data_IF_033879262673
#
_entry.id   IF_033879262673
#
_cell.length_a   1.000
_cell.length_b   1.000
_cell.length_c   1.000
_cell.angle_alpha   90.00
_cell.angle_beta   90.00
_cell.angle_gamma   90.00
#
_symmetry.space_group_name_H-M   'P 1'
#
loop_
_entity.id
_entity.type
_entity.pdbx_description
1 polymer ?
#
# COMPACT_ATOMS: atom_id res chain seq x y z
N UNK A 1 -15.52 -8.52 8.34
CA UNK A 1 -14.63 -8.73 8.63
C UNK A 1 -13.41 -8.44 9.01
N UNK A 2 -12.88 -9.97 8.88
CA UNK A 2 -11.61 -10.57 9.38
C UNK A 2 -10.59 -9.37 8.44
N UNK A 3 -11.32 -10.12 6.86
CA UNK A 3 -10.28 -9.56 5.98
C UNK A 3 -9.44 -7.95 5.96
N UNK A 4 -10.53 -7.44 7.03
CA UNK A 4 -9.88 -6.05 6.94
C UNK A 4 -9.24 -5.88 8.31
N UNK A 5 -8.61 -6.65 9.05
CA UNK A 5 -8.35 -6.88 9.99
C UNK A 5 -6.28 -6.33 9.47
N UNK A 6 -5.89 -7.06 8.38
CA UNK A 6 -5.06 -7.08 7.97
C UNK A 6 -4.64 -5.57 7.67
N UNK A 7 -5.41 -4.96 7.30
CA UNK A 7 -4.86 -3.01 7.07
C UNK A 7 -4.75 -2.80 8.62
N UNK A 8 -4.78 -2.95 9.72
CA UNK A 8 -4.75 -2.68 10.94
C UNK A 8 -3.64 -3.17 11.38
N UNK A 9 -2.86 -4.39 10.84
CA UNK A 9 -1.85 -4.61 10.95
C UNK A 9 -0.40 -4.58 10.63
N UNK A 10 -1.05 -3.44 9.20
CA UNK A 10 0.11 -2.60 8.46
C UNK A 10 1.15 -2.08 9.15
N UNK A 11 2.41 -2.31 9.20
CA UNK A 11 3.17 -1.37 10.03
C UNK A 11 4.47 -1.28 9.06
N UNK A 12 4.24 -0.07 8.91
CA UNK A 12 4.99 1.02 7.94
C UNK A 12 6.26 1.72 8.76
N UNK A 13 6.62 1.61 10.31
CA UNK A 13 7.31 2.12 10.52
C UNK A 13 8.87 2.16 10.28
N UNK A 14 9.71 0.67 9.42
CA UNK A 14 10.35 0.31 9.12
C UNK A 14 10.78 0.96 8.00
N UNK A 15 9.63 1.60 7.36
CA UNK A 15 10.27 2.91 6.31
C UNK A 15 10.18 4.02 6.14
N UNK A 16 9.79 4.61 7.70
CA UNK A 16 9.69 5.71 8.38
C UNK A 16 8.53 6.45 7.88
N UNK A 17 7.51 5.58 8.10
CA UNK A 17 5.79 5.84 7.86
C UNK A 17 5.50 5.77 9.37
N UNK A 18 4.55 6.72 9.35
CA UNK A 18 3.61 6.54 10.67
C UNK A 18 2.02 6.94 10.55
N UNK A 19 1.39 5.32 11.02
CA UNK A 19 0.32 5.33 10.97
C UNK A 19 -0.78 6.83 11.26
N UNK A 20 -1.75 7.05 10.52
CA UNK A 20 -2.67 7.85 10.89
C UNK A 20 -3.95 7.83 11.81
N UNK A 21 -3.61 8.33 12.79
CA UNK A 21 -4.59 7.54 13.96
C UNK A 21 -6.42 7.64 13.29
N UNK A 22 -7.46 6.95 13.47
CA UNK A 22 -8.41 6.41 13.31
C UNK A 22 -8.44 6.70 12.03
N UNK A 23 -7.75 6.32 10.86
CA UNK A 23 -7.59 6.09 9.31
C UNK A 23 -6.70 4.90 9.11
N UNK A 24 -7.48 3.99 9.52
CA UNK A 24 -6.65 2.36 8.55
C UNK A 24 -5.85 2.10 7.61
N UNK A 25 -4.77 2.29 7.21
CA UNK A 25 -4.43 1.90 5.88
C UNK A 25 -3.56 3.47 5.36
N UNK A 26 -3.51 4.39 6.21
CA UNK A 26 -3.52 5.73 5.67
C UNK A 26 -2.35 6.49 6.51
N UNK A 27 -1.35 6.35 5.76
CA UNK A 27 0.21 6.41 6.79
C UNK A 27 0.43 8.07 6.07
N UNK A 28 1.42 8.46 6.66
CA UNK A 28 2.25 10.09 6.66
C UNK A 28 4.09 9.83 7.20
N UNK A 29 4.57 10.60 6.37
CA UNK A 29 5.78 10.60 6.38
C UNK A 29 6.48 12.26 6.09
N UNK A 30 6.42 12.58 7.05
CA UNK A 30 6.83 14.13 6.77
C UNK A 30 5.70 14.87 6.01
N UNK A 31 6.10 15.58 4.58
CA UNK A 31 4.80 16.08 4.15
C UNK A 31 3.81 14.84 3.07
N UNK A 32 4.51 13.31 2.75
CA UNK A 32 3.62 12.83 2.33
C UNK A 32 2.95 11.89 2.82
N UNK A 33 1.97 12.02 2.04
CA UNK A 33 0.87 10.89 2.88
C UNK A 33 0.33 9.57 1.55
N UNK A 34 0.21 8.73 2.45
CA UNK A 34 -0.43 8.07 1.17
C UNK A 34 -1.49 6.84 1.68
N UNK A 35 -1.54 6.06 0.92
CA UNK A 35 -3.14 5.15 1.50
C UNK A 35 -2.98 4.02 1.12
N UNK A 36 -2.58 2.88 2.03
CA UNK A 36 -2.53 1.29 1.91
C UNK A 36 -3.43 0.45 2.13
N UNK A 37 -3.88 -0.13 1.01
CA UNK A 37 -5.37 -1.30 1.04
C UNK A 37 -4.71 -2.60 0.11
N UNK A 38 -5.89 -3.27 1.24
CA UNK A 38 -5.30 -4.72 0.58
C UNK A 38 -6.72 -5.16 0.19
N UNK A 39 -7.04 -5.83 -0.39
CA UNK A 39 -8.64 -5.89 -1.40
C UNK A 39 -8.82 -7.37 -2.38
N UNK A 40 -9.21 -7.97 -2.24
CA UNK A 40 -9.40 -9.51 -2.71
C UNK A 40 -8.72 -9.15 -4.31
N UNK A 41 -8.11 -9.86 -5.03
CA UNK A 41 -8.11 -9.72 -6.67
C UNK A 41 -8.85 -10.47 -7.31
N UNK A 42 -9.99 -9.70 -7.46
CA UNK A 42 -11.08 -9.75 -8.59
C UNK A 42 -10.79 -9.89 -9.98
N UNK A 43 -10.00 -8.45 -10.02
CA UNK A 43 -9.66 -8.40 -11.27
C UNK A 43 -8.54 -9.43 -12.58
N UNK A 44 -8.57 -10.42 -11.55
CA UNK A 44 -7.10 -11.69 -12.67
C UNK A 44 -5.72 -10.91 -12.59
N UNK A 45 -4.94 -9.68 -11.77
CA UNK A 45 -4.13 -9.10 -11.95
C UNK A 45 -2.58 -10.20 -11.53
N UNK A 46 -1.84 -10.18 -12.44
CA UNK A 46 -0.93 -11.44 -12.31
C UNK A 46 0.35 -10.56 -12.57
N UNK A 47 0.34 -9.39 -12.16
CA UNK A 47 1.74 -8.78 -12.48
C UNK A 47 1.67 -7.21 -11.68
N UNK A 48 2.52 -6.53 -11.20
CA UNK A 48 2.48 -5.06 -10.76
C UNK A 48 2.15 -4.24 -12.21
N UNK A 49 1.73 -2.83 -11.37
CA UNK A 49 1.07 -2.06 -12.16
C UNK A 49 0.92 -1.00 -11.39
N UNK A 50 1.68 -0.09 -12.29
CA UNK A 50 1.59 1.35 -11.71
C UNK A 50 1.34 2.49 -13.19
N UNK A 51 0.69 3.57 -12.46
CA UNK A 51 0.62 4.83 -13.22
C UNK A 51 0.65 5.92 -12.45
N UNK A 52 1.07 7.27 -13.11
CA UNK A 52 0.90 8.22 -12.15
C UNK A 52 -0.12 9.48 -12.42
N UNK A 53 -0.55 9.80 -11.96
CA UNK A 53 -1.48 10.88 -11.73
C UNK A 53 -1.71 12.49 -11.32
N UNK A 54 -1.22 13.40 -11.85
CA UNK A 54 -0.58 14.31 -11.21
C UNK A 54 0.89 14.19 -10.26
N UNK A 55 1.31 14.36 -9.26
CA UNK A 55 1.94 13.77 -8.26
C UNK A 55 1.88 12.80 -7.55
N UNK A 56 0.62 12.36 -7.39
CA UNK A 56 0.30 10.74 -7.14
C UNK A 56 0.72 9.44 -7.87
N UNK A 57 1.36 8.81 -7.32
CA UNK A 57 1.72 7.28 -8.22
C UNK A 57 0.06 6.56 -7.03
N UNK A 58 -0.25 5.70 -8.13
CA UNK A 58 -1.00 4.21 -8.09
C UNK A 58 -0.38 3.22 -8.12
N UNK A 59 -0.23 2.57 -7.21
CA UNK A 59 0.48 0.99 -7.36
C UNK A 59 -0.13 -0.31 -6.93
N UNK A 60 -0.33 -1.44 -7.86
CA UNK A 60 -1.12 -2.47 -7.80
C UNK A 60 -0.27 -4.00 -7.76
N UNK A 61 -0.14 -4.26 -6.55
CA UNK A 61 0.94 -5.45 -6.10
C UNK A 61 0.21 -6.94 -6.14
N UNK A 62 -0.29 -8.06 -7.09
CA UNK A 62 -1.25 -8.75 -6.48
C UNK A 62 -0.09 -9.62 -5.82
N UNK A 63 -0.60 -10.34 -4.66
CA UNK A 63 -0.11 -11.56 -3.90
C UNK A 63 -0.20 -12.78 -4.14
N UNK A 64 0.71 -13.75 -3.04
CA UNK A 64 0.39 -15.07 -4.24
C UNK A 64 -1.05 -15.63 -3.04
N UNK A 65 -1.32 -14.75 -2.13
CA UNK A 65 -2.65 -15.38 -1.66
C UNK A 65 -4.28 -14.64 -1.90
N UNK A 66 -4.03 -14.32 -3.79
CA UNK A 66 -5.21 -13.77 -4.14
C UNK A 66 -6.23 -13.06 -3.31
N UNK A 67 -4.59 -11.64 -3.13
CA UNK A 67 -4.95 -10.55 -3.14
C UNK A 67 -4.69 -9.75 -4.17
N UNK A 68 -4.57 -7.96 -3.92
CA UNK A 68 -4.15 -7.07 -4.21
C UNK A 68 -3.40 -5.68 -3.35
N UNK A 69 -2.46 -5.24 -3.27
CA UNK A 69 -1.97 -4.40 -2.23
C UNK A 69 -2.01 -3.13 -3.24
N UNK A 70 -3.03 -1.93 -2.56
CA UNK A 70 -3.15 -0.75 -3.33
C UNK A 70 -2.30 0.46 -2.64
N UNK A 71 -1.28 0.69 -3.23
CA UNK A 71 -1.16 1.95 -2.75
C UNK A 71 -0.85 3.20 -3.45
N UNK A 72 -1.56 3.90 -3.14
CA UNK A 72 -1.83 5.72 -3.65
C UNK A 72 -1.50 6.48 -2.88
N UNK A 73 -0.70 7.40 -3.10
CA UNK A 73 -0.41 8.70 -3.13
C UNK A 73 1.09 9.33 -3.41
N UNK A 74 1.79 10.25 -3.17
CA UNK A 74 2.79 10.84 -3.08
C UNK A 74 4.39 10.20 -2.75
N UNK A 75 4.66 9.50 -4.00
CA UNK A 75 5.06 8.53 -3.71
C UNK A 75 6.32 8.18 -5.13
N UNK A 76 7.47 8.23 -4.86
CA UNK A 76 8.34 7.41 -6.36
C UNK A 76 7.88 5.78 -6.20
N UNK A 77 8.18 4.96 -7.53
CA UNK A 77 8.40 3.66 -7.69
C UNK A 77 9.80 3.03 -6.45
N UNK A 78 10.57 4.02 -6.48
CA UNK A 78 11.65 3.46 -5.69
C UNK A 78 11.36 2.95 -3.94
N UNK A 79 10.18 4.02 -3.99
CA UNK A 79 9.86 3.84 -2.47
C UNK A 79 8.78 2.98 -2.15
N UNK A 80 8.09 2.56 -3.27
CA UNK A 80 6.85 1.68 -3.12
C UNK A 80 7.56 -0.13 -3.00
N UNK A 81 8.76 0.00 -4.08
CA UNK A 81 9.36 -1.23 -3.79
C UNK A 81 10.17 -1.35 -2.15
N UNK A 82 9.98 -0.14 -1.30
CA UNK A 82 10.91 -0.73 -0.19
C UNK A 82 10.06 -0.46 0.68
N UNK A 83 8.60 -0.32 0.38
CA UNK A 83 7.25 -0.54 1.30
C UNK A 83 6.59 -1.89 1.42
N UNK A 84 6.39 -2.31 -0.25
CA UNK A 84 6.27 -3.51 -0.20
C UNK A 84 6.64 -4.83 0.13
N UNK A 85 7.86 -5.17 0.29
CA UNK A 85 8.91 -6.44 1.32
C UNK A 85 8.22 -6.27 2.68
N UNK A 86 7.84 -5.05 3.13
CA UNK A 86 7.65 -4.72 4.69
C UNK A 86 6.02 -5.33 4.52
N UNK A 87 5.76 -5.16 3.37
CA UNK A 87 4.16 -5.76 3.66
C UNK A 87 3.35 -7.07 3.52
N UNK A 88 4.40 -7.67 2.47
CA UNK A 88 4.54 -9.12 2.38
C UNK A 88 4.90 -10.12 2.72
N UNK A 89 6.12 -10.07 3.94
CA UNK A 89 6.63 -10.75 4.81
C UNK A 89 5.83 -11.65 5.71
#
# INVERSE_FOLDING_TARGET
GKSYGDDLAIDLSPVGFNRIDNNPGHFIKGKKKIQVRVEPNRIGLNENKYWKSGNKLIYLYPTVDGKIISIYGDLSIQEVEKIIPVLIK
#
